data_IF_830528482803
#
_entry.id   IF_830528482803
#
_cell.length_a   1.000
_cell.length_b   1.000
_cell.length_c   1.000
_cell.angle_alpha   90.00
_cell.angle_beta   90.00
_cell.angle_gamma   90.00
#
_symmetry.space_group_name_H-M   'P 1'
#
loop_
_entity.id
_entity.type
_entity.pdbx_description
1 polymer ?
#
# COMPACT_ATOMS: atom_id res chain seq x y z
N UNK A 1 20.23 51.10 -71.33
CA UNK A 1 21.10 50.65 -70.62
C UNK A 1 20.69 49.27 -69.31
N UNK A 2 20.99 48.45 -68.96
CA UNK A 2 21.07 47.75 -67.84
C UNK A 2 19.89 46.54 -68.29
N UNK A 3 20.35 45.27 -68.55
CA UNK A 3 19.77 43.86 -68.44
C UNK A 3 20.01 43.83 -67.20
N UNK A 4 19.56 42.99 -66.18
CA UNK A 4 20.00 41.84 -65.29
C UNK A 4 18.50 41.09 -65.20
N UNK A 5 18.77 40.29 -65.21
CA UNK A 5 18.32 38.54 -64.85
C UNK A 5 17.34 38.43 -63.98
N UNK A 6 15.91 38.11 -63.92
CA UNK A 6 15.34 36.95 -63.40
C UNK A 6 15.72 35.80 -63.34
N UNK A 7 15.92 35.40 -61.71
CA UNK A 7 16.34 33.87 -61.24
C UNK A 7 14.92 32.82 -61.58
N UNK A 8 15.37 31.89 -62.23
CA UNK A 8 14.21 30.79 -61.94
C UNK A 8 14.27 29.76 -60.52
N UNK A 9 13.10 29.67 -60.05
CA UNK A 9 12.74 29.60 -58.87
C UNK A 9 11.41 28.43 -59.12
N UNK A 10 12.46 27.02 -59.19
CA UNK A 10 11.20 25.82 -59.71
C UNK A 10 10.74 25.58 -58.23
N UNK A 11 9.54 26.24 -57.77
CA UNK A 11 8.83 25.37 -56.82
C UNK A 11 7.71 24.13 -57.55
N UNK A 12 8.85 22.94 -56.86
CA UNK A 12 8.46 21.28 -56.82
C UNK A 12 7.67 21.30 -56.07
N UNK A 13 6.50 21.29 -55.82
CA UNK A 13 5.68 21.25 -54.46
C UNK A 13 5.38 19.90 -55.10
N UNK A 14 6.18 18.97 -54.28
CA UNK A 14 6.68 17.49 -54.13
C UNK A 14 5.12 17.21 -53.56
N UNK A 15 4.08 17.07 -53.47
CA UNK A 15 2.88 16.38 -53.05
C UNK A 15 3.23 15.01 -53.53
N UNK A 16 3.92 14.34 -52.41
CA UNK A 16 3.39 12.81 -52.33
C UNK A 16 2.29 12.76 -52.11
N UNK A 17 1.37 11.48 -53.30
CA UNK A 17 0.18 11.12 -53.22
C UNK A 17 0.82 10.12 -51.08
N UNK A 18 -0.09 10.20 -50.26
CA UNK A 18 -0.39 9.23 -49.25
C UNK A 18 -1.56 8.33 -49.99
N UNK A 19 -0.87 7.34 -50.35
CA UNK A 19 -1.52 5.86 -50.91
C UNK A 19 -2.57 5.74 -49.27
N UNK A 20 -3.73 5.97 -48.84
CA UNK A 20 -4.15 5.44 -48.25
C UNK A 20 -4.76 4.23 -48.22
N UNK A 21 -3.48 3.24 -47.88
CA UNK A 21 -3.51 1.69 -47.99
C UNK A 21 -3.85 1.79 -46.31
N UNK A 22 -5.73 1.76 -46.52
CA UNK A 22 -6.21 1.53 -45.37
C UNK A 22 -6.11 -0.23 -44.96
N UNK A 23 -4.91 -0.31 -44.30
CA UNK A 23 -4.20 -1.77 -43.76
C UNK A 23 -5.70 -1.34 -42.63
N UNK A 24 -6.97 -2.04 -43.23
CA UNK A 24 -7.78 -2.46 -42.03
C UNK A 24 -6.35 -3.00 -40.36
N UNK A 25 -6.58 -2.68 -40.03
CA UNK A 25 -6.13 -3.10 -38.82
C UNK A 25 -7.34 -3.63 -38.30
N UNK A 26 -7.31 -5.06 -38.45
CA UNK A 26 -8.47 -5.98 -37.69
C UNK A 26 -7.59 -5.75 -35.90
N UNK A 27 -9.14 -4.60 -35.31
CA UNK A 27 -8.83 -4.86 -34.11
C UNK A 27 -8.60 -6.16 -33.30
N UNK A 28 -7.57 -6.84 -33.16
CA UNK A 28 -7.70 -7.62 -32.13
C UNK A 28 -8.63 -7.88 -31.46
N UNK A 29 -9.72 -8.74 -31.61
CA UNK A 29 -10.82 -8.78 -30.98
C UNK A 29 -9.93 -8.40 -29.41
N UNK A 30 -10.74 -7.22 -28.60
CA UNK A 30 -10.01 -7.01 -27.24
C UNK A 30 -10.07 -8.35 -26.41
N UNK A 31 -8.91 -8.71 -26.13
CA UNK A 31 -9.26 -10.35 -25.31
C UNK A 31 -10.05 -9.85 -24.35
N UNK A 32 -11.03 -10.42 -24.41
CA UNK A 32 -12.33 -10.83 -23.31
C UNK A 32 -11.18 -10.26 -22.27
N UNK A 33 -12.13 -8.76 -21.12
CA UNK A 33 -10.74 -8.67 -20.31
C UNK A 33 -10.98 -9.68 -19.48
N UNK A 34 -10.46 -10.55 -18.78
CA UNK A 34 -10.64 -11.85 -17.75
C UNK A 34 -10.72 -11.11 -16.75
N UNK A 35 -11.99 -11.04 -15.36
CA UNK A 35 -12.33 -10.35 -14.76
C UNK A 35 -11.08 -10.41 -13.58
N UNK A 36 -10.68 -9.02 -13.54
CA UNK A 36 -9.15 -8.51 -12.48
C UNK A 36 -8.90 -9.76 -11.44
N UNK A 37 -8.64 -10.78 -11.57
CA UNK A 37 -8.28 -11.95 -11.12
C UNK A 37 -7.51 -11.54 -9.84
N UNK A 38 -6.76 -12.26 -8.79
CA UNK A 38 -5.89 -12.03 -7.72
C UNK A 38 -4.86 -12.86 -8.14
N UNK A 39 -3.38 -12.21 -9.02
CA UNK A 39 -2.35 -12.99 -8.81
C UNK A 39 -2.12 -14.48 -8.33
N UNK A 40 -1.94 -15.18 -8.99
CA UNK A 40 -1.06 -16.25 -8.38
C UNK A 40 -0.51 -16.54 -7.28
N UNK A 41 0.27 -16.50 -6.28
CA UNK A 41 0.96 -16.89 -5.20
C UNK A 41 1.56 -15.85 -4.53
N UNK A 42 0.41 -14.09 -4.63
CA UNK A 42 -0.22 -13.52 -4.22
C UNK A 42 -0.87 -13.50 -2.79
N UNK A 43 -1.18 -12.45 -1.91
CA UNK A 43 -1.78 -12.82 -0.43
C UNK A 43 -3.40 -12.60 -0.87
N UNK A 44 -4.24 -13.49 -0.88
CA UNK A 44 -5.41 -12.62 -1.12
C UNK A 44 -6.27 -12.96 0.10
N UNK A 45 -7.39 -12.07 -0.41
CA UNK A 45 -8.28 -11.12 1.22
C UNK A 45 -8.85 -12.96 1.40
N UNK A 46 -8.33 -13.03 2.69
CA UNK A 46 -8.46 -14.35 3.05
C UNK A 46 -9.37 -14.19 4.70
N UNK A 47 -10.50 -14.37 4.69
CA UNK A 47 -11.30 -14.38 6.08
C UNK A 47 -10.78 -14.66 7.21
N UNK A 48 -9.64 -15.51 7.17
CA UNK A 48 -8.58 -16.24 8.12
C UNK A 48 -7.64 -14.99 9.16
N UNK A 49 -7.22 -14.34 7.71
CA UNK A 49 -6.60 -12.71 7.71
C UNK A 49 -6.79 -11.66 8.27
N UNK A 50 -8.06 -11.72 8.47
CA UNK A 50 -8.78 -10.21 8.14
C UNK A 50 -9.03 -10.16 9.88
N UNK A 51 -8.23 -10.18 10.99
CA UNK A 51 -8.12 -10.32 12.14
C UNK A 51 -8.16 -8.98 12.69
N UNK A 52 -9.02 -8.33 13.44
CA UNK A 52 -8.94 -7.34 14.46
C UNK A 52 -7.63 -7.16 15.16
N UNK A 53 -6.85 -6.20 15.20
CA UNK A 53 -5.62 -5.94 15.83
C UNK A 53 -5.80 -5.39 16.69
N UNK A 54 -5.81 -5.71 17.92
CA UNK A 54 -5.99 -5.84 19.31
C UNK A 54 -5.03 -4.73 19.92
N UNK A 55 -5.61 -3.31 20.49
CA UNK A 55 -4.40 -2.25 21.41
C UNK A 55 -4.74 -2.05 22.77
N UNK A 56 -3.77 -1.67 23.53
CA UNK A 56 -3.89 -1.20 24.78
C UNK A 56 -3.42 0.31 24.78
N UNK A 57 -4.34 1.33 25.24
CA UNK A 57 -3.84 2.45 25.13
C UNK A 57 -2.39 3.28 26.03
N UNK A 58 -1.33 3.29 25.69
CA UNK A 58 -0.22 4.04 26.37
C UNK A 58 -0.20 5.67 27.03
N UNK A 59 0.02 5.84 28.30
CA UNK A 59 0.35 6.93 28.66
C UNK A 59 1.32 7.81 28.09
N UNK A 60 2.53 7.20 28.15
CA UNK A 60 4.06 7.82 27.92
C UNK A 60 4.69 7.10 26.66
N UNK A 61 5.22 7.96 25.92
CA UNK A 61 6.39 7.06 25.24
C UNK A 61 7.55 8.01 25.18
N UNK A 62 8.39 7.16 24.13
CA UNK A 62 10.28 7.25 25.20
C UNK A 62 10.90 5.64 24.53
N UNK A 63 12.03 5.68 24.78
CA UNK A 63 13.31 4.70 24.71
C UNK A 63 12.87 3.59 25.86
N UNK A 64 12.96 3.88 26.55
CA UNK A 64 12.45 2.80 28.16
C UNK A 64 11.53 2.58 28.58
N UNK A 65 10.44 3.56 27.86
CA UNK A 65 9.16 2.88 27.62
C UNK A 65 9.24 1.78 27.06
N UNK A 66 9.43 2.32 25.70
CA UNK A 66 8.94 1.23 24.64
C UNK A 66 10.17 -0.04 24.57
N UNK A 67 10.81 0.05 25.31
CA UNK A 67 11.73 -1.18 25.67
C UNK A 67 11.37 -2.14 26.55
N UNK A 68 10.70 -1.54 27.64
CA UNK A 68 9.64 -2.43 28.76
C UNK A 68 8.37 -2.89 27.96
N UNK A 69 7.78 -2.27 27.09
CA UNK A 69 7.16 -2.53 26.09
C UNK A 69 7.10 -4.54 25.29
N UNK A 70 8.21 -4.48 24.73
CA UNK A 70 8.84 -5.14 23.90
C UNK A 70 9.35 -6.52 24.60
N UNK A 71 9.39 -6.11 26.24
CA UNK A 71 9.86 -7.26 27.09
C UNK A 71 8.75 -7.63 27.43
N UNK A 72 7.64 -7.07 27.82
CA UNK A 72 6.35 -7.84 28.05
C UNK A 72 5.70 -8.52 26.81
N UNK A 73 6.23 -8.47 25.42
CA UNK A 73 5.51 -9.04 24.16
C UNK A 73 4.60 -8.26 23.29
N UNK A 74 4.85 -6.91 23.89
CA UNK A 74 4.02 -5.67 23.40
C UNK A 74 4.87 -5.18 22.01
N UNK A 75 4.20 -4.52 21.20
CA UNK A 75 4.85 -3.74 19.90
C UNK A 75 4.15 -2.30 20.55
N UNK A 76 5.19 -1.27 20.83
CA UNK A 76 4.95 0.41 20.93
C UNK A 76 3.80 0.79 19.64
N UNK A 77 3.14 1.13 19.60
CA UNK A 77 2.64 1.59 18.00
C UNK A 77 2.08 3.07 18.85
N UNK A 78 1.47 4.00 17.53
CA UNK A 78 0.79 4.90 17.30
C UNK A 78 0.04 5.06 16.30
N UNK A 79 -1.39 5.60 16.73
CA UNK A 79 -2.61 5.66 16.04
C UNK A 79 -2.58 7.41 15.87
N UNK A 80 -2.40 8.04 14.20
CA UNK A 80 -2.70 8.97 14.06
C UNK A 80 -3.82 9.52 13.18
N UNK A 81 -4.46 10.53 13.73
CA UNK A 81 -5.71 11.33 13.08
C UNK A 81 -5.47 11.53 11.61
N UNK A 82 -6.63 11.42 10.38
CA UNK A 82 -6.47 11.23 8.87
C UNK A 82 -5.56 13.31 8.60
N UNK A 83 -6.40 13.55 9.24
CA UNK A 83 -6.08 15.38 8.66
C UNK A 83 -4.62 15.86 8.47
N UNK A 84 -3.94 15.59 9.74
CA UNK A 84 -2.57 16.16 9.93
C UNK A 84 -1.81 14.62 9.89
N UNK A 85 -2.44 13.20 9.60
CA UNK A 85 -1.11 11.88 9.34
C UNK A 85 -0.51 12.02 9.14
N UNK A 86 0.04 12.68 8.25
CA UNK A 86 1.19 13.08 7.61
C UNK A 86 2.67 13.45 8.58
N UNK A 87 1.99 14.94 9.32
CA UNK A 87 2.59 15.80 9.59
C UNK A 87 3.11 15.75 11.56
N UNK A 88 1.80 14.91 11.98
CA UNK A 88 2.02 14.56 13.36
C UNK A 88 1.21 15.54 13.90
N UNK A 89 -0.38 15.50 13.06
CA UNK A 89 -1.27 15.89 14.44
C UNK A 89 -1.66 14.91 15.66
N UNK A 90 -2.95 15.16 15.98
CA UNK A 90 -4.06 14.52 17.00
C UNK A 90 -3.29 13.14 17.00
N UNK A 91 -2.40 12.58 18.18
CA UNK A 91 -2.09 11.13 17.75
C UNK A 91 -2.67 9.93 19.18
N UNK A 92 -2.94 9.35 19.07
CA UNK A 92 -2.77 8.95 20.15
C UNK A 92 -1.53 7.42 20.47
N UNK A 93 -1.00 7.43 21.63
CA UNK A 93 -0.26 6.09 21.72
C UNK A 93 -0.71 4.88 22.19
N UNK A 94 -0.49 3.57 21.51
CA UNK A 94 -1.00 2.42 21.85
C UNK A 94 0.09 1.73 21.74
N UNK A 95 -0.41 0.52 22.30
CA UNK A 95 0.45 -1.08 22.12
C UNK A 95 -0.66 -2.29 21.70
N UNK A 96 0.15 -2.61 20.88
CA UNK A 96 -0.22 -3.95 19.98
C UNK A 96 0.35 -5.04 20.45
N UNK A 97 -0.17 -6.59 20.41
CA UNK A 97 0.70 -7.32 20.42
C UNK A 97 1.70 -8.21 19.30
N UNK A 98 2.80 -8.18 19.89
CA UNK A 98 3.87 -8.65 19.15
C UNK A 98 3.97 -10.14 18.15
N UNK A 99 2.97 -11.33 18.61
CA UNK A 99 2.75 -12.06 17.83
C UNK A 99 1.56 -11.61 16.99
N UNK A 100 0.44 -11.11 16.76
CA UNK A 100 0.02 -10.81 15.86
C UNK A 100 0.36 -9.98 15.00
N UNK A 101 1.10 -8.93 15.28
CA UNK A 101 1.66 -8.52 13.96
C UNK A 101 2.86 -9.18 13.41
N UNK A 102 3.19 -9.72 14.06
CA UNK A 102 4.27 -11.00 13.74
C UNK A 102 3.50 -11.83 12.36
N UNK A 103 3.15 -12.13 13.14
CA UNK A 103 1.71 -13.08 11.98
C UNK A 103 1.30 -12.29 10.76
N UNK A 104 0.75 -11.48 11.24
CA UNK A 104 -0.07 -10.63 9.97
C UNK A 104 1.54 -10.43 8.71
N UNK A 105 2.43 -9.75 9.31
CA UNK A 105 3.76 -9.75 8.58
C UNK A 105 4.25 -10.92 7.91
N UNK A 106 4.45 -11.87 8.34
CA UNK A 106 5.13 -12.56 8.39
C UNK A 106 3.97 -13.39 6.86
N UNK A 107 2.65 -13.42 6.91
CA UNK A 107 1.55 -13.84 6.29
C UNK A 107 1.34 -13.42 4.99
N UNK A 108 1.61 -11.66 5.02
CA UNK A 108 1.02 -10.72 4.02
C UNK A 108 1.84 -10.65 3.11
N UNK A 109 3.29 -10.20 4.12
CA UNK A 109 4.45 -9.17 3.39
C UNK A 109 4.24 -8.39 4.15
N UNK A 110 5.56 -7.82 3.67
CA UNK A 110 5.88 -5.91 4.41
C UNK A 110 4.91 -4.88 3.69
N UNK A 111 5.17 -4.76 2.37
CA UNK A 111 4.12 -3.89 1.68
C UNK A 111 2.81 -4.40 1.73
N UNK A 112 2.47 -5.41 1.74
CA UNK A 112 0.89 -5.78 1.26
C UNK A 112 -0.03 -5.39 2.86
N UNK A 113 1.25 -5.71 4.12
CA UNK A 113 0.73 -5.39 5.17
C UNK A 113 0.58 -3.82 5.17
N UNK A 114 1.00 -3.32 4.88
CA UNK A 114 1.15 -1.85 4.68
C UNK A 114 0.09 -0.81 3.61
N UNK A 115 -0.26 -1.70 2.84
CA UNK A 115 -1.37 -1.21 1.46
C UNK A 115 -2.80 -2.07 2.17
N UNK A 116 -3.01 -2.90 3.25
CA UNK A 116 -4.05 -3.05 3.72
C UNK A 116 -4.69 -2.76 5.10
N UNK A 117 -6.20 -2.59 5.28
CA UNK A 117 -7.10 -1.60 6.14
C UNK A 117 -7.21 -2.94 7.17
N UNK A 118 -7.33 -2.24 8.06
CA UNK A 118 -7.25 -3.66 9.32
C UNK A 118 -8.66 -2.74 10.58
N UNK A 119 -9.54 -3.54 10.84
CA UNK A 119 -9.94 -3.11 12.30
C UNK A 119 -8.90 -3.42 13.41
N UNK A 120 -8.59 -1.95 14.25
CA UNK A 120 -8.16 -1.92 15.75
C UNK A 120 -8.89 -1.76 16.57
N UNK A 121 -8.98 -2.53 17.97
CA UNK A 121 -9.68 -2.51 18.66
C UNK A 121 -9.14 -1.86 19.66
N UNK A 122 -9.59 -0.69 20.47
CA UNK A 122 -8.80 -0.25 21.70
C UNK A 122 -9.18 -0.86 23.10
N UNK A 123 -8.69 -1.41 23.89
CA UNK A 123 -9.09 -1.74 25.16
C UNK A 123 -8.35 -2.08 26.11
N UNK A 124 -8.74 -1.74 26.84
CA UNK A 124 -8.21 -1.40 28.64
C UNK A 124 -7.20 -2.56 28.81
N UNK A 125 -7.36 -3.67 28.62
CA UNK A 125 -6.33 -5.04 29.16
C UNK A 125 -6.66 -6.13 27.67
N UNK A 126 -5.64 -6.97 27.56
CA UNK A 126 -5.17 -8.16 26.13
C UNK A 126 -6.34 -9.58 27.05
N UNK A 127 -6.15 -9.57 28.37
CA UNK A 127 -6.56 -10.87 29.06
C UNK A 127 -7.98 -10.93 29.32
N UNK A 128 -8.67 -9.85 29.40
CA UNK A 128 -10.17 -9.36 29.91
C UNK A 128 -10.98 -11.36 29.44
N UNK A 129 -11.40 -12.25 29.73
CA UNK A 129 -11.56 -13.70 29.76
C UNK A 129 -12.93 -13.05 28.56
N UNK A 130 -12.78 -14.45 27.78
CA UNK A 130 -13.38 -14.55 26.59
C UNK A 130 -15.08 -14.26 26.92
N UNK A 131 -15.86 -13.82 28.17
CA UNK A 131 -17.22 -13.76 28.60
C UNK A 131 -17.77 -12.98 29.52
N UNK A 132 -17.57 -11.55 28.43
CA UNK A 132 -18.44 -10.38 29.06
C UNK A 132 -18.00 -8.93 28.59
N UNK A 133 -18.96 -8.49 27.73
CA UNK A 133 -19.42 -7.52 27.34
C UNK A 133 -18.50 -6.79 26.28
N UNK A 134 -19.20 -5.52 25.33
CA UNK A 134 -18.75 -4.99 24.54
C UNK A 134 -18.12 -3.49 25.51
N UNK A 135 -18.54 -3.37 27.13
CA UNK A 135 -18.45 -2.69 27.67
C UNK A 135 -16.55 -1.77 28.13
N UNK A 136 -15.34 -2.89 27.66
CA UNK A 136 -14.23 -3.37 28.00
C UNK A 136 -13.82 -2.07 26.50
N UNK A 137 -14.38 -2.14 25.53
CA UNK A 137 -13.69 -1.67 24.36
C UNK A 137 -13.90 -0.30 24.65
N UNK A 138 -12.65 0.54 24.57
CA UNK A 138 -12.65 2.27 24.68
C UNK A 138 -13.05 2.33 22.94
N UNK A 139 -12.14 2.07 21.92
CA UNK A 139 -12.42 2.41 20.90
C UNK A 139 -12.46 1.28 19.56
N UNK A 140 -13.03 1.30 18.93
CA UNK A 140 -12.64 -0.12 17.53
C UNK A 140 -12.99 1.35 16.45
N UNK A 141 -12.00 1.29 15.71
CA UNK A 141 -11.68 2.22 14.31
C UNK A 141 -10.64 1.33 13.36
N UNK A 142 -11.31 2.00 12.03
CA UNK A 142 -11.04 1.10 11.06
C UNK A 142 -9.53 2.03 10.75
N UNK A 143 -7.87 1.25 10.83
CA UNK A 143 -6.94 1.97 10.27
C UNK A 143 -6.17 1.80 9.28
N UNK A 144 -5.04 1.93 8.72
CA UNK A 144 -4.16 1.93 7.43
C UNK A 144 -3.15 1.76 8.23
N UNK A 145 -1.90 0.23 8.74
CA UNK A 145 -0.73 1.13 8.60
C UNK A 145 -0.15 1.56 7.70
N UNK A 146 1.05 2.76 8.39
CA UNK A 146 1.64 3.89 7.34
C UNK A 146 2.85 3.25 7.75
N UNK A 147 3.79 2.87 8.48
CA UNK A 147 5.19 2.37 8.72
C UNK A 147 5.43 0.79 10.16
N UNK A 148 6.23 0.10 9.34
CA UNK A 148 6.56 -1.21 10.47
C UNK A 148 7.88 -0.80 10.28
N UNK A 149 8.20 -0.98 11.88
CA UNK A 149 10.01 -0.87 11.57
C UNK A 149 10.07 -2.42 12.17
N UNK A 150 11.64 -2.96 11.53
CA UNK A 150 11.80 -4.34 11.94
C UNK A 150 12.95 -4.66 12.33
N UNK A 151 13.20 -5.28 13.32
CA UNK A 151 14.73 -6.06 13.31
C UNK A 151 15.83 -6.13 12.41
N UNK A 152 16.81 -5.82 12.38
CA UNK A 152 17.80 -6.52 11.58
C UNK A 152 17.73 -8.22 11.89
N UNK A 153 18.00 -8.76 10.85
CA UNK A 153 17.88 -10.02 11.47
C UNK A 153 17.03 -11.11 12.05
N UNK A 154 16.26 -10.83 12.82
CA UNK A 154 15.33 -11.46 14.01
C UNK A 154 14.02 -11.30 13.19
N UNK A 155 13.57 -10.28 12.20
CA UNK A 155 12.49 -9.29 11.66
C UNK A 155 11.41 -9.36 12.74
N UNK A 156 12.11 -9.11 13.80
CA UNK A 156 10.95 -8.92 15.30
C UNK A 156 10.61 -7.48 15.23
N UNK A 157 9.25 -6.91 15.54
CA UNK A 157 8.20 -6.06 15.21
C UNK A 157 8.94 -5.32 16.31
N UNK A 158 9.63 -3.81 15.93
CA UNK A 158 9.93 -3.02 16.67
C UNK A 158 9.13 -1.95 17.31
N UNK A 159 7.99 -1.48 16.07
CA UNK A 159 6.86 -0.29 16.05
C UNK A 159 6.28 -0.59 14.72
N UNK A 160 5.01 -0.09 14.93
CA UNK A 160 3.68 0.03 14.18
C UNK A 160 3.43 1.46 14.15
N UNK A 161 3.13 2.22 12.98
CA UNK A 161 2.16 3.20 12.71
C UNK A 161 0.98 2.89 12.13
N UNK A 162 -0.19 3.72 12.76
CA UNK A 162 -1.03 3.73 12.04
C UNK A 162 -1.84 5.01 11.82
N UNK A 163 -3.06 4.57 10.69
CA UNK A 163 -3.50 6.37 10.39
C UNK A 163 -4.93 5.69 10.24
N UNK A 164 -5.95 6.50 11.24
CA UNK A 164 -7.38 6.36 11.03
C UNK A 164 -7.94 6.21 9.33
N UNK A 165 -8.58 5.69 8.93
CA UNK A 165 -8.87 5.43 7.58
C UNK A 165 -10.33 4.88 7.80
N UNK A 166 -10.89 6.51 7.99
CA UNK A 166 -12.98 6.62 7.83
C UNK A 166 -12.92 5.99 6.36
N UNK A 167 -14.16 5.42 6.04
CA UNK A 167 -14.76 5.22 5.18
C UNK A 167 -14.98 6.26 3.85
N UNK A 168 -15.00 7.81 4.48
CA UNK A 168 -15.30 9.18 3.42
C UNK A 168 -13.66 9.32 3.13
N UNK A 169 -12.81 9.01 3.67
CA UNK A 169 -11.42 9.26 4.09
C UNK A 169 -10.63 9.60 2.24
N UNK A 170 -9.53 10.06 2.35
CA UNK A 170 -8.92 10.15 1.26
C UNK A 170 -7.49 9.34 2.18
N UNK A 171 -6.68 8.25 1.50
CA UNK A 171 -5.23 8.03 1.95
C UNK A 171 -4.34 7.96 1.07
N UNK A 172 -3.18 8.60 0.81
CA UNK A 172 -1.86 8.21 0.31
C UNK A 172 -1.30 7.07 0.65
N UNK A 173 -1.84 6.13 -0.49
CA UNK A 173 -1.52 4.47 0.06
C UNK A 173 0.19 3.83 -1.23
N UNK A 174 0.90 3.22 -0.49
CA UNK A 174 1.95 2.97 -1.13
C UNK A 174 1.68 1.28 -1.57
N UNK A 175 1.07 1.20 -2.69
CA UNK A 175 0.94 0.25 -3.76
C UNK A 175 2.02 -1.18 -4.56
N UNK A 176 2.37 -1.91 -3.76
CA UNK A 176 3.56 -2.37 -4.61
C UNK A 176 2.60 -3.13 -6.48
N UNK A 177 3.60 -2.85 -6.99
CA UNK A 177 3.86 -3.22 -8.38
C UNK A 177 4.83 -4.34 -8.71
N UNK A 178 3.37 -5.48 -9.47
CA UNK A 178 4.19 -6.56 -9.94
C UNK A 178 4.21 -6.53 -11.03
N UNK A 179 5.20 -6.95 -11.96
CA UNK A 179 5.57 -7.20 -13.04
C UNK A 179 4.96 -8.91 -13.30
N UNK A 180 4.37 -8.80 -14.90
CA UNK A 180 4.25 -10.36 -15.37
C UNK A 180 4.99 -10.49 -16.37
N UNK A 181 5.51 -11.47 -17.48
CA UNK A 181 5.38 -11.58 -18.65
C UNK A 181 6.94 -11.23 -18.71
N UNK A 182 7.78 -11.16 -18.02
CA UNK A 182 9.12 -10.78 -17.60
C UNK A 182 10.15 -11.83 -18.38
N UNK A 183 9.53 -13.15 -18.28
CA UNK A 183 10.00 -14.82 -19.41
C UNK A 183 9.43 -14.62 -20.64
N UNK A 184 9.01 -13.82 -20.95
CA UNK A 184 8.17 -13.38 -22.89
C UNK A 184 9.01 -12.50 -23.17
N UNK A 185 9.61 -11.09 -22.17
CA UNK A 185 10.01 -9.76 -22.91
C UNK A 185 11.20 -9.92 -23.63
N UNK A 186 11.05 -9.67 -24.78
CA UNK A 186 11.80 -9.93 -25.82
C UNK A 186 13.07 -8.71 -25.73
N UNK A 187 12.96 -7.80 -24.98
CA UNK A 187 14.42 -6.84 -24.30
C UNK A 187 14.78 -7.34 -23.05
N UNK A 188 13.90 -8.01 -22.02
CA UNK A 188 14.81 -9.09 -20.71
C UNK A 188 15.41 -10.17 -21.64
N UNK A 189 15.58 -10.51 -22.51
CA UNK A 189 15.75 -11.85 -23.27
C UNK A 189 17.35 -11.65 -23.83
N UNK A 190 17.45 -10.28 -23.84
CA UNK A 190 18.49 -9.93 -25.01
C UNK A 190 19.88 -9.03 -24.30
N UNK A 191 19.20 -8.98 -23.28
CA UNK A 191 20.07 -8.52 -22.35
C UNK A 191 19.71 -6.41 -21.90
#
# INVERSE_FOLDING_TARGET
MYLPRHILIRTFIHRRPFSHSAAAILHPPEPDLEPFTYLPGFPKPNPKHDETILAIPRRDSGKNISAKERKVGRVPSIVFEQEDGQHGGNKRLISVRTDQIRKLVNHLGRSFFLSRLFNLQVRHQFDSDSNSNDEDVIENVRVLPRSIHLKAGTDAPLNVTFIRAPSEAWLKVDIPIVFIGDDVSPGLKKG
#
